data_IF_402171836336
#
_entry.id   IF_402171836336
#
_cell.length_a   1.000
_cell.length_b   1.000
_cell.length_c   1.000
_cell.angle_alpha   90.00
_cell.angle_beta   90.00
_cell.angle_gamma   90.00
#
_symmetry.space_group_name_H-M   'P 1'
#
loop_
_entity.id
_entity.type
_entity.pdbx_description
1 polymer ?
#
# COMPACT_ATOMS: atom_id res chain seq x y z
N UNK A 1 0.95 -5.73 6.38
CA UNK A 1 0.27 -6.43 7.34
C UNK A 1 -1.00 -6.86 5.63
N UNK A 2 -1.59 -8.19 6.18
CA UNK A 2 -1.97 -8.97 5.24
C UNK A 2 -2.93 -10.03 5.97
N UNK A 3 -4.18 -9.25 6.15
CA UNK A 3 -5.47 -10.08 6.65
C UNK A 3 -6.00 -11.57 5.83
N UNK A 4 -5.96 -12.62 6.59
CA UNK A 4 -6.82 -13.22 5.48
C UNK A 4 -7.35 -14.31 6.85
N UNK A 5 -8.82 -13.93 6.90
CA UNK A 5 -10.07 -14.66 7.86
C UNK A 5 -9.45 -15.85 7.88
N UNK A 6 -9.56 -16.70 6.34
CA UNK A 6 -9.56 -18.20 6.56
C UNK A 6 -8.23 -19.05 7.49
N UNK A 7 -6.85 -17.94 7.55
CA UNK A 7 -6.29 -18.64 8.18
C UNK A 7 -6.19 -18.53 9.81
N UNK A 8 -6.98 -16.71 10.16
CA UNK A 8 -7.32 -16.31 11.77
C UNK A 8 -8.76 -17.35 12.41
N UNK A 9 -9.37 -17.95 11.52
CA UNK A 9 -10.79 -18.66 11.71
C UNK A 9 -9.89 -19.81 12.92
N UNK A 10 -9.23 -20.82 12.30
CA UNK A 10 -9.10 -21.70 12.97
C UNK A 10 -8.08 -21.79 14.13
N UNK A 11 -7.43 -20.22 14.89
CA UNK A 11 -6.32 -19.88 15.32
C UNK A 11 -7.56 -18.86 16.78
N UNK A 12 -8.37 -18.86 16.20
CA UNK A 12 -9.44 -17.73 17.42
C UNK A 12 -9.74 -16.15 16.44
N UNK A 13 -9.91 -16.76 15.73
CA UNK A 13 -10.47 -15.48 14.30
C UNK A 13 -9.81 -13.76 14.35
N UNK A 14 -10.66 -13.14 14.12
CA UNK A 14 -10.05 -11.46 14.11
C UNK A 14 -9.72 -11.21 15.16
N UNK A 15 -9.96 -11.73 16.49
CA UNK A 15 -9.68 -11.08 17.97
C UNK A 15 -8.28 -11.28 18.39
N UNK A 16 -7.84 -12.86 17.87
CA UNK A 16 -6.94 -13.10 18.05
C UNK A 16 -5.50 -12.73 16.73
N UNK A 17 -5.98 -12.63 16.04
CA UNK A 17 -5.72 -11.71 14.87
C UNK A 17 -5.23 -10.07 15.14
N UNK A 18 -6.16 -9.63 16.06
CA UNK A 18 -5.98 -7.93 16.33
C UNK A 18 -4.67 -8.35 17.95
N UNK A 19 -5.28 -9.68 18.81
CA UNK A 19 -3.95 -9.36 19.69
C UNK A 19 -2.33 -9.39 19.03
N UNK A 20 -2.47 -10.09 17.86
CA UNK A 20 -1.01 -10.73 17.73
C UNK A 20 -0.24 -9.46 16.81
N UNK A 21 -1.20 -9.07 15.96
CA UNK A 21 -0.51 -8.15 15.16
C UNK A 21 -0.83 -6.86 15.96
N UNK A 22 -1.01 -6.36 16.89
CA UNK A 22 -1.15 -5.06 18.41
C UNK A 22 0.01 -5.46 18.92
N UNK A 23 0.71 -6.48 18.59
CA UNK A 23 1.96 -6.65 19.79
C UNK A 23 3.18 -6.24 18.88
N UNK A 24 3.33 -7.07 17.65
CA UNK A 24 3.91 -7.15 16.81
C UNK A 24 4.11 -5.98 16.22
N UNK A 25 2.84 -4.85 16.05
CA UNK A 25 3.19 -3.41 15.53
C UNK A 25 4.02 -2.69 16.46
N UNK A 26 4.38 -2.83 17.37
CA UNK A 26 5.02 -2.02 18.45
C UNK A 26 6.62 -2.12 18.17
N UNK A 27 6.99 -3.53 17.31
CA UNK A 27 8.24 -3.72 16.82
C UNK A 27 8.53 -2.89 15.26
N UNK A 28 7.49 -2.77 14.81
CA UNK A 28 7.60 -2.18 13.85
C UNK A 28 7.92 -0.64 13.38
N UNK A 29 8.70 -0.55 12.53
CA UNK A 29 9.21 1.06 11.67
C UNK A 29 8.51 1.41 11.20
N UNK A 30 8.36 0.53 9.57
CA UNK A 30 7.38 0.94 8.51
C UNK A 30 6.43 0.10 8.76
N UNK A 31 4.71 0.40 8.80
CA UNK A 31 3.67 -0.44 8.32
C UNK A 31 3.32 -0.64 6.99
N UNK A 32 2.90 -1.49 6.28
CA UNK A 32 2.25 -1.19 5.23
C UNK A 32 1.33 -2.49 5.50
N UNK A 33 -0.05 -1.79 4.85
CA UNK A 33 -1.34 -2.48 4.34
C UNK A 33 -2.51 -1.61 3.67
N UNK A 34 -3.17 -2.66 3.56
CA UNK A 34 -4.32 -1.93 3.00
C UNK A 34 -5.69 -1.76 4.10
N UNK A 35 -6.62 -0.70 3.77
CA UNK A 35 -7.96 -0.50 4.47
C UNK A 35 -8.41 -1.25 5.14
N UNK A 36 -8.57 -2.38 5.02
CA UNK A 36 -8.96 -4.15 5.49
C UNK A 36 -8.09 -4.22 6.87
N UNK A 37 -6.63 -4.35 6.49
CA UNK A 37 -5.70 -4.48 7.51
C UNK A 37 -5.29 -3.65 8.66
N UNK A 38 -5.74 -2.61 8.15
CA UNK A 38 -5.61 -1.24 9.72
C UNK A 38 -6.74 -1.76 10.43
N UNK A 39 -8.31 -2.02 9.74
CA UNK A 39 -8.84 -2.08 10.79
C UNK A 39 -8.91 -3.35 11.07
N UNK A 40 -9.21 -4.59 10.37
CA UNK A 40 -8.71 -6.04 10.95
C UNK A 40 -8.09 -6.52 11.81
N UNK A 41 -6.43 -6.18 11.32
CA UNK A 41 -5.57 -6.80 12.27
C UNK A 41 -4.85 -5.73 13.39
N UNK A 42 -5.33 -4.22 13.37
CA UNK A 42 -4.96 -3.38 14.20
C UNK A 42 -6.27 -2.80 15.21
N UNK A 43 -7.04 -3.16 14.49
CA UNK A 43 -8.47 -2.89 15.09
C UNK A 43 -8.59 -1.58 15.26
N UNK A 44 -8.56 -0.38 14.36
CA UNK A 44 -8.26 0.95 14.40
C UNK A 44 -9.94 0.79 13.59
N UNK A 45 -10.35 1.56 14.47
CA UNK A 45 -11.48 2.58 14.71
C UNK A 45 -11.52 3.89 13.65
N UNK A 46 -11.52 3.85 12.29
CA UNK A 46 -11.46 5.06 11.64
C UNK A 46 -13.00 5.59 11.05
N UNK A 47 -13.66 6.30 12.24
CA UNK A 47 -15.24 7.11 11.94
C UNK A 47 -15.41 7.48 10.40
N UNK A 48 -16.60 7.25 9.88
CA UNK A 48 -17.00 6.98 8.38
C UNK A 48 -16.20 6.09 7.29
N UNK A 49 -15.83 4.77 8.43
CA UNK A 49 -15.07 4.35 7.09
C UNK A 49 -15.85 3.63 5.92
N UNK A 50 -16.84 3.18 5.95
CA UNK A 50 -17.78 2.55 4.96
C UNK A 50 -17.88 3.12 3.27
N UNK A 51 -18.36 5.09 3.57
CA UNK A 51 -18.33 5.70 2.72
C UNK A 51 -16.87 6.42 1.90
N UNK A 52 -16.25 6.72 3.13
CA UNK A 52 -14.84 7.76 2.46
C UNK A 52 -14.17 6.48 1.86
N UNK A 53 -13.57 5.19 1.75
CA UNK A 53 -12.75 4.35 1.34
C UNK A 53 -13.12 3.87 0.28
N UNK A 54 -14.66 3.89 0.02
CA UNK A 54 -15.49 3.30 -1.27
C UNK A 54 -15.01 4.15 -2.49
N UNK A 55 -14.99 5.19 -2.36
CA UNK A 55 -14.72 6.54 -3.57
C UNK A 55 -12.97 7.09 -3.63
N UNK A 56 -11.96 6.49 -3.72
CA UNK A 56 -10.92 6.43 -3.34
C UNK A 56 -10.59 8.03 -2.39
N UNK A 57 -11.65 8.42 -1.41
CA UNK A 57 -11.35 9.86 -0.75
C UNK A 57 -9.72 9.36 0.15
N UNK A 58 -9.29 10.48 -0.49
CA UNK A 58 -7.55 10.69 -0.13
C UNK A 58 -7.95 10.81 1.49
N UNK A 59 -8.85 12.01 1.69
CA UNK A 59 -8.68 12.64 3.00
C UNK A 59 -9.41 11.36 4.22
N UNK A 60 -9.84 10.45 3.87
CA UNK A 60 -10.27 9.42 4.75
C UNK A 60 -8.97 8.17 4.95
N UNK A 61 -8.18 8.26 3.81
CA UNK A 61 -7.39 7.57 4.14
C UNK A 61 -5.97 8.29 4.49
N UNK A 62 -5.61 9.47 4.72
CA UNK A 62 -4.77 10.38 5.29
C UNK A 62 -5.14 10.54 6.97
N UNK A 63 -6.65 9.86 7.21
CA UNK A 63 -7.37 10.23 8.53
C UNK A 63 -6.87 8.53 9.25
N UNK A 64 -6.90 8.11 8.35
CA UNK A 64 -6.57 6.68 9.20
C UNK A 64 -4.97 6.54 9.22
N UNK A 65 -3.75 6.89 8.42
CA UNK A 65 -2.47 7.14 8.32
C UNK A 65 -2.48 7.92 9.47
N UNK A 66 -2.92 8.73 10.02
CA UNK A 66 -2.71 10.02 11.16
C UNK A 66 -3.36 8.84 12.36
N UNK A 67 -4.56 8.27 12.21
CA UNK A 67 -4.67 7.42 13.38
C UNK A 67 -3.66 6.63 13.57
N UNK A 68 -3.11 5.67 12.77
CA UNK A 68 -2.18 4.35 12.79
C UNK A 68 -0.83 5.43 13.46
N UNK A 69 -0.46 6.16 13.20
CA UNK A 69 0.93 7.10 13.65
C UNK A 69 0.45 7.65 15.11
N UNK A 70 -0.59 7.86 15.61
CA UNK A 70 -1.41 8.49 16.90
C UNK A 70 -0.65 7.20 17.79
N UNK A 71 -1.46 5.86 17.23
CA UNK A 71 -1.96 4.85 18.09
C UNK A 71 -0.27 4.06 18.11
N UNK A 72 0.47 3.90 17.18
CA UNK A 72 2.08 3.20 17.63
C UNK A 72 3.06 4.78 17.28
N UNK A 73 3.61 5.26 17.83
CA UNK A 73 4.59 6.58 17.78
C UNK A 73 6.05 5.62 17.45
N UNK A 74 6.44 4.18 17.53
CA UNK A 74 7.04 3.75 16.69
C UNK A 74 7.04 3.74 15.48
N UNK A 75 6.11 3.58 14.93
CA UNK A 75 6.00 4.01 12.73
C UNK A 75 6.41 5.49 12.02
N UNK A 76 7.86 5.23 11.89
CA UNK A 76 8.05 5.69 11.29
C UNK A 76 7.96 6.20 9.90
N UNK A 77 7.15 5.17 9.24
CA UNK A 77 6.58 5.65 8.00
C UNK A 77 5.38 4.89 7.98
N UNK A 78 4.23 4.87 7.53
CA UNK A 78 2.87 4.19 7.78
C UNK A 78 2.26 4.68 5.69
N UNK A 79 2.30 3.82 5.28
CA UNK A 79 1.85 3.22 3.59
C UNK A 79 0.67 2.49 3.46
N UNK A 80 0.06 3.21 2.43
CA UNK A 80 -1.01 2.26 2.20
C UNK A 80 -1.32 2.77 0.66
N UNK A 81 -2.09 1.45 -0.27
CA UNK A 81 -2.15 1.66 -1.65
C UNK A 81 -3.40 2.10 -1.95
N UNK A 82 -3.88 2.47 -2.71
CA UNK A 82 -5.42 2.87 -3.25
C UNK A 82 -5.28 2.15 -4.60
N UNK A 83 -6.66 1.45 -4.75
CA UNK A 83 -6.91 1.13 -5.48
C UNK A 83 -8.47 1.25 -6.41
N UNK A 84 -8.95 1.36 -7.60
CA UNK A 84 -10.19 1.81 -7.81
C UNK A 84 -10.61 0.85 -8.87
N UNK A 85 -11.12 -0.33 -8.37
CA UNK A 85 -11.65 -0.66 -9.80
C UNK A 85 -12.55 -0.51 -10.97
N UNK A 86 -11.99 -0.03 -12.31
CA UNK A 86 -12.85 0.80 -13.13
C UNK A 86 -14.09 -0.72 -13.93
N UNK A 87 -13.45 -1.71 -14.30
CA UNK A 87 -13.66 -3.24 -14.61
C UNK A 87 -12.97 -4.37 -14.02
N UNK A 88 -12.99 -5.74 -14.53
CA UNK A 88 -12.10 -6.18 -14.09
C UNK A 88 -10.46 -6.63 -14.47
N UNK A 89 -10.54 -5.61 -15.53
CA UNK A 89 -9.40 -5.66 -16.07
C UNK A 89 -9.09 -3.64 -16.04
N UNK A 90 -9.27 -2.93 -15.60
CA UNK A 90 -8.74 -1.92 -15.89
C UNK A 90 -9.44 -1.28 -14.51
N UNK A 91 -8.21 -0.54 -13.75
CA UNK A 91 -8.15 -0.44 -12.19
C UNK A 91 -7.40 1.27 -12.58
N UNK A 92 -7.94 2.17 -11.51
CA UNK A 92 -6.57 3.25 -11.14
C UNK A 92 -6.02 2.68 -10.06
N UNK A 93 -4.43 3.38 -10.03
CA UNK A 93 -3.35 2.84 -8.90
C UNK A 93 -3.04 4.10 -8.49
N UNK A 94 -2.37 4.06 -7.15
CA UNK A 94 -1.80 5.40 -6.42
C UNK A 94 -1.89 4.59 -5.18
N UNK A 95 -0.64 5.35 -4.07
CA UNK A 95 -0.45 4.89 -2.81
C UNK A 95 -0.06 6.57 -2.20
N UNK A 96 -0.56 5.83 -0.99
CA UNK A 96 -0.03 7.52 0.22
C UNK A 96 0.89 6.86 1.42
N UNK A 97 1.79 7.32 1.85
CA UNK A 97 1.86 7.45 2.81
C UNK A 97 2.65 8.32 3.80
N UNK A 98 2.48 8.58 5.11
CA UNK A 98 3.08 9.06 6.79
C UNK A 98 4.52 9.20 7.00
N UNK A 99 5.08 9.86 6.93
CA UNK A 99 6.55 10.18 7.64
C UNK A 99 6.67 11.44 8.17
N UNK A 100 7.08 11.34 9.19
CA UNK A 100 7.49 12.48 9.77
C UNK A 100 6.61 13.71 10.42
N UNK A 101 5.31 13.36 10.36
CA UNK A 101 4.05 14.19 10.46
C UNK A 101 3.83 14.29 9.06
N UNK A 102 3.77 14.31 8.06
CA UNK A 102 3.36 14.93 6.96
C UNK A 102 2.94 13.52 5.94
N UNK A 103 1.79 14.26 4.86
CA UNK A 103 1.73 13.25 3.93
C UNK A 103 2.06 13.28 2.61
N UNK A 104 2.66 12.13 1.90
CA UNK A 104 3.22 12.20 1.08
C UNK A 104 2.52 11.29 -0.30
N UNK A 105 1.87 11.62 -1.20
CA UNK A 105 1.20 11.26 -2.47
C UNK A 105 2.29 10.54 -3.57
N UNK A 106 1.68 9.22 -3.97
CA UNK A 106 2.57 8.93 -5.59
C UNK A 106 1.80 9.50 -6.48
N UNK A 107 2.30 9.41 -7.47
CA UNK A 107 1.71 9.59 -8.72
C UNK A 107 0.34 8.47 -9.20
N UNK A 108 -0.24 9.46 -9.73
CA UNK A 108 -1.96 8.66 -10.18
C UNK A 108 -1.20 7.72 -11.46
N UNK A 109 -1.77 6.48 -11.12
CA UNK A 109 -1.60 5.32 -12.55
C UNK A 109 -3.30 4.96 -13.11
N UNK A 110 -3.82 5.99 -13.99
CA UNK A 110 -5.37 5.62 -14.41
C UNK A 110 -4.85 4.48 -15.53
N UNK A 111 -6.20 4.05 -15.53
CA UNK A 111 -6.87 3.18 -16.55
C UNK A 111 -5.79 2.03 -16.47
N UNK A 112 -4.87 1.82 -15.58
CA UNK A 112 -4.11 0.23 -15.55
C UNK A 112 -4.61 -1.03 -16.39
N UNK A 113 -4.48 -1.49 -17.31
CA UNK A 113 -4.79 -2.86 -17.94
C UNK A 113 -4.21 -3.57 -17.19
N UNK A 114 -4.75 -4.59 -16.32
CA UNK A 114 -4.46 -5.23 -14.85
C UNK A 114 -4.72 -6.80 -16.08
N UNK A 115 -3.44 -7.57 -16.16
CA UNK A 115 -2.83 -8.64 -16.12
C UNK A 115 -3.01 -9.69 -15.06
N UNK A 116 -2.63 -9.18 -13.78
CA UNK A 116 -2.70 -9.69 -12.30
C UNK A 116 -2.51 -9.32 -11.65
N UNK A 117 -3.25 -9.34 -10.42
CA UNK A 117 -3.66 -8.58 -9.46
C UNK A 117 -2.48 -9.05 -8.23
N UNK A 118 -1.75 -10.43 -8.14
CA UNK A 118 -1.25 -10.71 -6.98
C UNK A 118 -0.03 -10.32 -7.01
N UNK A 119 0.61 -10.13 -6.18
CA UNK A 119 1.96 -9.60 -6.33
C UNK A 119 2.20 -7.60 -6.09
N UNK A 120 1.03 -7.38 -6.23
CA UNK A 120 1.14 -5.95 -6.78
C UNK A 120 1.46 -5.00 -5.29
N UNK A 121 0.94 -5.64 -4.16
CA UNK A 121 1.17 -4.87 -2.84
C UNK A 121 2.41 -5.40 -2.33
N UNK A 122 3.10 -6.56 -2.64
CA UNK A 122 4.41 -6.98 -2.36
C UNK A 122 5.13 -5.69 -3.25
N UNK A 123 5.24 -5.56 -4.63
CA UNK A 123 5.75 -4.92 -4.99
C UNK A 123 5.90 -3.37 -4.76
N UNK A 124 4.95 -3.42 -4.60
CA UNK A 124 4.56 -2.05 -3.63
C UNK A 124 5.63 -1.63 -2.45
N UNK A 125 5.56 -2.96 -1.72
CA UNK A 125 6.04 -2.90 -0.21
C UNK A 125 7.39 -2.92 -0.58
N UNK A 126 8.13 -3.60 -1.66
CA UNK A 126 9.83 -3.71 -2.15
C UNK A 126 10.32 -2.30 -2.33
N UNK A 127 9.75 -1.96 -3.35
CA UNK A 127 9.57 -0.28 -3.84
C UNK A 127 9.67 0.67 -2.88
N UNK A 128 8.64 0.70 -2.18
CA UNK A 128 8.98 1.77 -0.66
C UNK A 128 9.84 1.39 -0.38
N UNK A 129 10.27 0.21 0.73
CA UNK A 129 11.76 0.26 1.44
C UNK A 129 12.58 0.11 0.41
N UNK A 130 13.02 -0.14 -1.04
CA UNK A 130 14.20 0.37 -1.85
C UNK A 130 13.89 1.92 -1.31
N UNK A 131 13.41 2.76 -2.12
CA UNK A 131 13.37 4.55 -2.14
C UNK A 131 13.39 5.10 -0.71
N UNK A 132 13.24 4.13 0.49
CA UNK A 132 13.25 4.93 1.73
C UNK A 132 15.21 4.27 2.26
N UNK A 133 15.71 3.00 2.11
CA UNK A 133 16.59 2.42 2.19
C UNK A 133 17.59 3.41 1.27
N UNK A 134 17.33 3.73 -0.07
CA UNK A 134 18.61 4.43 -0.68
C UNK A 134 18.49 5.89 -1.11
N UNK A 135 17.56 6.66 -0.69
CA UNK A 135 17.11 8.04 -0.72
C UNK A 135 16.97 8.50 0.60
N UNK A 136 16.62 7.81 1.44
CA UNK A 136 15.36 8.49 2.77
C UNK A 136 14.91 9.74 2.50
N UNK A 137 14.26 9.46 1.56
CA UNK A 137 12.56 10.48 1.08
C UNK A 137 11.76 9.61 0.82
N UNK A 138 10.70 10.25 1.73
CA UNK A 138 9.48 9.11 1.49
C UNK A 138 8.85 9.83 0.34
N UNK A 139 8.63 10.86 0.14
CA UNK A 139 8.36 11.22 -1.23
C UNK A 139 8.77 10.40 -2.50
N UNK A 140 9.61 10.24 -2.50
CA UNK A 140 10.47 9.63 -3.64
C UNK A 140 9.97 7.90 -3.53
N UNK A 141 10.30 7.20 -1.98
CA UNK A 141 9.97 6.05 -1.43
C UNK A 141 8.36 6.20 -2.00
N UNK A 142 7.39 6.20 -1.54
CA UNK A 142 6.14 6.39 -2.38
C UNK A 142 5.66 6.05 -3.40
N UNK A 143 6.53 6.93 -4.83
CA UNK A 143 7.15 6.93 -6.00
C UNK A 143 7.35 5.22 -6.34
N UNK A 144 8.22 5.37 -6.09
CA UNK A 144 8.71 3.82 -6.40
C UNK A 144 7.93 2.94 -5.74
N UNK A 145 7.68 2.88 -4.76
CA UNK A 145 6.28 1.19 -4.70
C UNK A 145 5.29 1.71 -5.62
N UNK A 146 4.73 2.52 -5.56
CA UNK A 146 3.22 3.02 -6.79
C UNK A 146 3.76 2.39 -8.28
N UNK A 147 4.92 2.91 -8.73
CA UNK A 147 5.57 2.73 -9.98
C UNK A 147 5.85 1.06 -9.84
N UNK A 148 6.31 0.52 -9.04
CA UNK A 148 6.58 -1.04 -9.04
C UNK A 148 5.35 -1.97 -8.89
N UNK A 149 4.48 -1.41 -7.74
CA UNK A 149 3.47 -1.97 -7.84
C UNK A 149 2.19 -2.20 -9.58
N UNK A 150 2.16 -1.00 -9.78
CA UNK A 150 1.69 -0.68 -11.00
C UNK A 150 2.59 -2.00 -12.32
N UNK A 151 3.44 -1.35 -12.18
CA UNK A 151 4.45 -2.25 -13.85
C UNK A 151 4.26 -4.07 -12.92
N UNK A 152 3.91 -4.16 -11.58
CA UNK A 152 3.78 -5.87 -11.46
C UNK A 152 2.08 -6.32 -11.85
N UNK A 153 0.80 -5.42 -11.73
CA UNK A 153 0.09 -5.91 -11.88
C UNK A 153 -0.35 -5.73 -13.76
N UNK A 154 0.50 -5.28 -14.66
CA UNK A 154 0.48 -5.18 -15.83
C UNK A 154 0.97 -6.81 -16.14
N UNK A 155 1.96 -7.00 -15.96
CA UNK A 155 3.00 -8.04 -16.09
C UNK A 155 1.98 -9.66 -15.74
N UNK A 156 2.25 -11.23 -16.31
CA UNK A 156 1.62 -11.99 -16.14
C UNK A 156 2.02 -12.45 -14.92
N UNK A 157 0.99 -13.03 -13.95
CA UNK A 157 2.03 -13.49 -12.67
C UNK A 157 1.95 -12.56 -11.78
N UNK A 158 2.51 -13.06 -10.40
CA UNK A 158 2.58 -12.92 -9.07
C UNK A 158 4.11 -12.37 -8.78
N UNK A 159 4.46 -12.58 -9.73
CA UNK A 159 6.46 -11.59 -9.74
C UNK A 159 7.01 -11.02 -11.07
N UNK A 160 7.09 -9.75 -10.80
CA UNK A 160 7.97 -8.94 -11.89
C UNK A 160 9.33 -8.90 -11.66
N UNK A 161 9.75 -9.04 -13.51
CA UNK A 161 10.81 -8.75 -13.78
C UNK A 161 11.46 -7.76 -14.34
N UNK A 162 10.94 -6.89 -13.54
CA UNK A 162 11.11 -5.22 -13.88
C UNK A 162 12.28 -4.81 -13.35
N UNK A 163 13.10 -3.68 -14.05
CA UNK A 163 14.34 -3.42 -13.55
C UNK A 163 14.44 -1.97 -13.17
N UNK A 164 15.04 -1.52 -12.09
CA UNK A 164 15.23 -0.08 -11.66
C UNK A 164 14.87 0.73 -12.57
N UNK A 165 15.32 0.98 -13.49
CA UNK A 165 15.44 2.14 -14.46
C UNK A 165 13.89 2.25 -15.43
N UNK A 166 13.69 0.55 -15.33
CA UNK A 166 11.91 0.73 -15.49
C UNK A 166 10.68 1.56 -14.90
N UNK A 167 11.23 0.87 -13.65
CA UNK A 167 10.47 2.13 -12.19
C UNK A 167 10.99 3.03 -12.53
N UNK A 168 12.19 3.39 -12.44
CA UNK A 168 11.93 5.19 -12.50
C UNK A 168 11.80 5.89 -13.74
N UNK A 169 11.59 5.26 -15.00
CA UNK A 169 11.07 5.35 -16.18
C UNK A 169 9.11 5.82 -15.91
N UNK A 170 8.93 4.86 -15.70
CA UNK A 170 7.15 5.02 -15.02
C UNK A 170 7.59 5.85 -13.88
N UNK A 171 8.10 6.04 -12.88
CA UNK A 171 7.93 7.34 -12.02
C UNK A 171 7.83 8.51 -12.70
N UNK A 172 8.76 8.64 -13.72
CA UNK A 172 8.86 9.98 -14.49
C UNK A 172 7.84 10.16 -15.58
N UNK A 173 6.99 9.25 -15.30
CA UNK A 173 5.43 9.31 -16.48
C UNK A 173 5.85 8.57 -17.62
N UNK A 174 6.85 7.75 -17.99
CA UNK A 174 6.34 6.78 -19.40
C UNK A 174 4.81 6.00 -18.74
N UNK A 175 4.79 5.45 -19.73
CA UNK A 175 3.47 4.82 -19.22
C UNK A 175 3.70 3.22 -18.94
N UNK A 176 3.11 2.98 -17.85
CA UNK A 176 3.18 1.29 -16.96
C UNK A 176 3.32 0.34 -18.67
N UNK A 177 4.00 0.47 -19.17
CA UNK A 177 4.34 -0.35 -20.35
C UNK A 177 6.05 -1.24 -20.23
N UNK A 178 6.26 -2.20 -19.71
CA UNK A 178 7.95 -2.64 -19.94
C UNK A 178 8.02 -2.06 -21.14
N UNK A 179 9.55 -1.50 -20.89
CA UNK A 179 10.20 -0.71 -22.02
C UNK A 179 10.87 -1.90 -22.44
N UNK A 180 10.70 -2.61 -23.66
CA UNK A 180 11.43 -3.81 -24.06
C UNK A 180 12.55 -2.96 -25.45
#
# INVERSE_FOLDING_TARGET
LNYRPSMWSAIGGQAKAQEVNKEAARYVDVMIGNEEDFTACLGLDIEGNDECLKELNLEGYKKMLGVASQRYPNFKVVATTLRKVKTATINDWKAVCRAEGEIYQSRDYADLEIMDRIGGGDSFASGLIYGLMTTGDAELAVNYGAAHGALAMTTPGDTTMVNRKEVEAVMGGAGARVLR
#
